data_IF_321559707528
#
_entry.id   IF_321559707528
#
_cell.length_a   1.000
_cell.length_b   1.000
_cell.length_c   1.000
_cell.angle_alpha   90.00
_cell.angle_beta   90.00
_cell.angle_gamma   90.00
#
_symmetry.space_group_name_H-M   'P 1'
#
loop_
_entity.id
_entity.type
_entity.pdbx_description
1 polymer ?
#
# COMPACT_ATOMS: atom_id res chain seq x y z
N UNK A 1 47.44 24.53 -31.03
CA UNK A 1 46.79 24.05 -29.92
C UNK A 1 45.66 23.80 -29.69
N UNK A 2 44.43 22.86 -29.83
CA UNK A 2 43.13 23.13 -29.87
C UNK A 2 42.82 22.35 -28.82
N UNK A 3 42.30 22.87 -27.99
CA UNK A 3 41.03 22.88 -26.77
C UNK A 3 40.25 21.71 -27.28
N UNK A 4 40.05 20.75 -26.61
CA UNK A 4 38.79 19.71 -26.37
C UNK A 4 38.16 20.24 -25.49
N UNK A 5 37.04 20.85 -25.21
CA UNK A 5 35.78 20.96 -24.12
C UNK A 5 35.11 19.82 -24.18
N UNK A 6 35.39 18.81 -23.27
CA UNK A 6 34.36 17.62 -22.72
C UNK A 6 33.27 17.96 -21.95
N UNK A 7 31.82 18.14 -22.79
CA UNK A 7 30.74 18.23 -22.16
C UNK A 7 30.11 17.09 -21.47
N UNK A 8 30.35 17.39 -19.70
CA UNK A 8 29.72 16.42 -18.43
C UNK A 8 28.60 16.41 -18.71
N UNK A 9 27.78 15.57 -19.32
CA UNK A 9 25.87 15.50 -19.46
C UNK A 9 25.32 14.72 -17.67
N UNK A 10 25.04 16.19 -16.87
CA UNK A 10 24.61 15.56 -15.80
C UNK A 10 23.36 14.72 -15.62
N UNK A 11 23.09 13.34 -15.70
CA UNK A 11 21.65 12.45 -15.94
C UNK A 11 20.94 12.91 -14.33
N UNK A 12 20.26 14.31 -14.15
CA UNK A 12 19.16 13.99 -13.87
C UNK A 12 18.28 13.34 -13.37
N UNK A 13 18.52 12.11 -12.19
CA UNK A 13 17.26 11.22 -11.74
C UNK A 13 16.20 12.25 -11.38
N UNK A 14 15.25 12.09 -12.09
CA UNK A 14 13.47 12.42 -11.71
C UNK A 14 13.11 11.09 -10.79
N UNK A 15 13.39 11.39 -9.28
CA UNK A 15 12.74 10.35 -8.64
C UNK A 15 11.05 10.83 -9.03
N UNK A 16 10.18 9.69 -9.17
CA UNK A 16 8.63 10.17 -9.68
C UNK A 16 7.94 9.77 -8.28
N UNK A 17 7.75 11.06 -8.01
CA UNK A 17 6.96 11.10 -6.74
C UNK A 17 5.39 9.85 -6.84
N UNK A 18 5.23 9.52 -5.33
CA UNK A 18 4.19 8.57 -5.04
C UNK A 18 3.16 9.37 -5.69
N UNK A 19 2.12 9.66 -6.70
CA UNK A 19 0.86 10.03 -6.88
C UNK A 19 -0.65 9.11 -6.13
N UNK A 20 -1.28 10.01 -4.91
CA UNK A 20 -1.84 9.61 -4.24
C UNK A 20 -3.23 9.88 -5.04
N UNK A 21 -4.73 9.34 -4.98
CA UNK A 21 -5.67 10.31 -5.50
C UNK A 21 -6.56 9.48 -5.36
N UNK A 22 -8.07 9.69 -5.00
CA UNK A 22 -9.33 9.27 -4.60
C UNK A 22 -9.68 9.26 -6.32
N UNK A 23 -9.28 8.57 -6.52
CA UNK A 23 -10.04 8.07 -7.83
C UNK A 23 -11.19 8.24 -8.73
N UNK A 24 -12.12 7.90 -7.71
CA UNK A 24 -13.46 8.01 -7.78
C UNK A 24 -14.53 8.21 -6.22
N UNK A 25 -15.87 8.60 -6.45
CA UNK A 25 -16.48 9.12 -5.54
C UNK A 25 -17.89 8.75 -5.40
N UNK A 26 -18.89 8.44 -5.10
CA UNK A 26 -20.05 8.40 -5.54
C UNK A 26 -20.90 8.15 -4.07
N UNK A 27 -22.18 8.89 -3.89
CA UNK A 27 -23.30 8.27 -2.86
C UNK A 27 -22.59 6.48 -2.32
N UNK A 28 -22.55 5.53 -2.99
CA UNK A 28 -22.23 4.18 -2.80
C UNK A 28 -20.79 3.95 -2.18
N UNK A 29 -19.92 4.88 -2.86
CA UNK A 29 -18.60 4.38 -1.95
C UNK A 29 -17.60 5.33 -2.92
N UNK A 30 -16.22 4.70 -2.87
CA UNK A 30 -15.13 5.50 -3.45
C UNK A 30 -13.68 4.83 -4.03
N UNK A 31 -13.48 5.13 -4.64
CA UNK A 31 -12.36 4.04 -5.26
C UNK A 31 -11.00 5.20 -4.45
N UNK A 32 -9.88 4.37 -4.40
CA UNK A 32 -8.57 5.30 -3.75
C UNK A 32 -7.30 4.90 -4.61
N UNK A 33 -6.58 4.98 -5.71
CA UNK A 33 -5.38 4.22 -6.15
C UNK A 33 -4.13 4.84 -6.10
N UNK A 34 -3.00 4.24 -5.60
CA UNK A 34 -1.73 4.54 -5.11
C UNK A 34 -0.55 3.88 -6.04
N UNK A 35 0.24 4.75 -7.00
CA UNK A 35 1.16 4.32 -7.82
C UNK A 35 2.47 4.11 -7.00
N UNK A 36 3.37 3.31 -7.49
CA UNK A 36 5.01 3.85 -7.15
C UNK A 36 5.92 2.89 -8.43
N UNK A 37 6.87 3.23 -8.96
CA UNK A 37 7.81 2.39 -9.00
C UNK A 37 8.60 2.22 -7.85
N UNK A 38 9.34 0.84 -8.25
CA UNK A 38 10.09 0.15 -7.06
C UNK A 38 11.45 0.13 -7.66
N UNK A 39 12.84 0.16 -7.23
CA UNK A 39 13.64 -0.19 -7.72
C UNK A 39 14.22 -1.88 -7.22
N UNK A 40 13.20 -2.63 -7.44
CA UNK A 40 13.71 -4.05 -7.02
C UNK A 40 12.89 -5.27 -7.90
N UNK A 41 12.73 -6.14 -8.45
CA UNK A 41 12.15 -7.33 -9.04
C UNK A 41 11.11 -7.30 -8.36
N UNK A 42 9.75 -8.10 -9.45
CA UNK A 42 8.93 -7.93 -8.59
C UNK A 42 8.98 -8.91 -7.33
N UNK A 43 9.57 -10.37 -7.35
CA UNK A 43 9.58 -11.54 -6.98
C UNK A 43 10.15 -10.79 -5.61
N UNK A 44 10.62 -10.37 -5.14
CA UNK A 44 11.58 -9.01 -3.86
C UNK A 44 9.93 -8.05 -3.18
N UNK A 45 9.81 -7.40 -4.37
CA UNK A 45 8.49 -6.34 -3.98
C UNK A 45 7.23 -7.41 -3.59
N UNK A 46 6.78 -8.69 -3.81
CA UNK A 46 6.14 -9.63 -3.55
C UNK A 46 5.79 -9.95 -2.14
N UNK A 47 6.97 -10.35 -2.01
CA UNK A 47 7.47 -10.98 -0.54
C UNK A 47 7.36 -10.16 0.39
N UNK A 48 8.06 -8.65 0.45
CA UNK A 48 7.51 -7.39 1.20
C UNK A 48 6.73 -7.39 1.38
N UNK A 49 5.50 -7.46 0.65
CA UNK A 49 3.96 -7.30 0.33
C UNK A 49 3.71 -7.91 2.12
N UNK A 50 4.27 -9.21 2.10
CA UNK A 50 3.61 -10.30 2.91
C UNK A 50 4.75 -10.08 4.20
N UNK A 51 4.90 -9.04 4.66
CA UNK A 51 5.68 -8.56 6.10
C UNK A 51 5.59 -6.90 5.90
N UNK A 52 4.06 -6.79 6.33
CA UNK A 52 3.78 -5.42 6.51
C UNK A 52 4.21 -5.02 8.11
N UNK A 53 4.43 -5.76 9.19
CA UNK A 53 5.12 -5.30 10.27
C UNK A 53 6.53 -4.60 9.89
N UNK A 54 7.31 -4.60 8.74
CA UNK A 54 8.89 -4.28 9.03
C UNK A 54 8.73 -2.72 7.92
N UNK A 55 7.18 -2.11 7.41
CA UNK A 55 7.29 -1.43 6.84
C UNK A 55 5.69 -0.03 7.10
N UNK A 56 5.14 -1.21 7.73
CA UNK A 56 3.31 -0.23 7.89
C UNK A 56 3.58 0.73 9.28
N UNK A 57 3.06 2.43 8.84
CA UNK A 57 3.14 3.03 10.05
C UNK A 57 2.70 2.48 11.41
N UNK A 58 3.43 2.41 12.48
CA UNK A 58 3.23 2.04 13.74
C UNK A 58 2.04 3.55 14.13
N UNK A 59 1.57 4.38 13.78
CA UNK A 59 0.69 5.31 14.29
C UNK A 59 -0.91 4.83 13.17
N UNK A 60 -0.87 4.20 12.55
CA UNK A 60 -2.15 3.48 11.76
C UNK A 60 -1.97 1.77 12.21
N UNK A 61 -1.74 1.78 13.31
CA UNK A 61 -1.84 0.19 13.95
C UNK A 61 -2.87 0.27 15.16
N UNK A 62 -3.65 -0.28 15.84
CA UNK A 62 -4.49 -1.04 17.22
C UNK A 62 -3.71 -0.82 18.43
N UNK A 63 -2.41 -1.75 17.83
CA UNK A 63 -1.40 -1.86 19.03
C UNK A 63 -0.41 -0.85 19.41
N UNK A 64 -0.55 0.13 18.59
CA UNK A 64 0.42 1.30 18.13
C UNK A 64 1.94 0.91 18.06
N UNK A 65 2.06 -0.70 17.45
CA UNK A 65 3.20 -0.98 16.54
C UNK A 65 2.94 -2.12 15.50
N UNK A 66 3.42 -1.77 14.27
CA UNK A 66 3.39 -2.15 13.23
C UNK A 66 4.24 -3.11 12.97
N UNK A 67 5.19 -4.02 14.29
CA UNK A 67 5.69 -5.14 13.95
C UNK A 67 4.38 -6.00 14.91
N UNK A 68 3.26 -5.76 14.99
CA UNK A 68 2.47 -6.87 15.17
C UNK A 68 1.92 -7.03 13.95
N UNK A 69 1.70 -6.44 13.02
CA UNK A 69 1.04 -6.57 11.76
C UNK A 69 1.45 -7.73 11.25
N UNK A 70 0.98 -8.46 10.49
CA UNK A 70 1.46 -9.79 9.77
C UNK A 70 -0.02 -10.00 8.64
N UNK A 71 0.77 -10.93 7.60
CA UNK A 71 -0.35 -11.39 6.05
C UNK A 71 0.29 -12.85 6.72
N UNK A 72 -0.63 -13.76 6.95
CA UNK A 72 -0.49 -15.11 6.60
C UNK A 72 -1.60 -15.77 5.43
N UNK A 73 -0.80 -16.18 4.77
CA UNK A 73 -1.49 -16.47 3.36
C UNK A 73 -1.98 -18.40 3.42
N UNK A 74 -1.83 -18.92 4.68
CA UNK A 74 -2.51 -19.94 4.98
C UNK A 74 -4.21 -20.27 5.85
N UNK A 75 -3.77 -19.18 6.11
CA UNK A 75 -5.08 -18.74 7.29
C UNK A 75 -5.68 -17.22 6.88
N UNK A 76 -5.62 -16.78 5.48
CA UNK A 76 -5.73 -15.91 4.80
C UNK A 76 -6.15 -14.67 5.37
N UNK A 77 -4.80 -14.25 7.04
CA UNK A 77 -5.44 -13.04 7.68
C UNK A 77 -4.60 -12.18 7.31
N UNK A 78 -4.76 -10.80 7.44
CA UNK A 78 -4.14 -9.51 7.42
C UNK A 78 -4.59 -9.09 8.90
N UNK A 79 -3.50 -9.67 9.89
CA UNK A 79 -3.80 -9.35 11.19
C UNK A 79 -3.23 -8.77 11.96
N UNK A 80 -3.49 -8.11 13.40
CA UNK A 80 -2.56 -7.55 14.27
C UNK A 80 -2.77 -8.12 15.53
N UNK A 81 -2.27 -8.63 15.82
CA UNK A 81 -1.68 -9.04 17.58
C UNK A 81 -1.79 -7.95 18.70
N UNK A 82 -2.99 -8.18 19.07
CA UNK A 82 -3.00 -7.01 20.59
C UNK A 82 -2.91 -7.99 21.50
N UNK A 83 -2.72 -7.14 22.54
CA UNK A 83 -2.40 -7.63 24.31
C UNK A 83 -3.76 -8.54 24.56
N UNK A 84 -4.73 -8.70 24.43
CA UNK A 84 -5.56 -9.58 24.87
C UNK A 84 -6.49 -10.12 23.73
N UNK A 85 -5.48 -10.57 22.19
CA UNK A 85 -6.84 -11.03 21.30
C UNK A 85 -5.73 -10.76 20.12
N UNK A 86 -6.52 -10.35 18.96
CA UNK A 86 -6.03 -10.03 17.48
C UNK A 86 -7.23 -8.88 16.79
N UNK A 87 -6.77 -7.95 15.95
CA UNK A 87 -7.73 -7.29 15.13
C UNK A 87 -7.10 -8.36 13.98
N UNK A 88 -8.45 -8.66 12.85
CA UNK A 88 -8.38 -9.16 11.48
C UNK A 88 -8.47 -7.78 10.94
N UNK A 89 -7.74 -7.10 10.37
CA UNK A 89 -7.85 -6.09 8.93
C UNK A 89 -8.59 -6.61 7.83
N UNK A 90 -8.15 -7.42 7.21
CA UNK A 90 -8.55 -8.17 6.07
C UNK A 90 -8.44 -9.33 5.88
N UNK A 91 -8.93 -9.90 4.79
CA UNK A 91 -9.24 -11.52 4.67
C UNK A 91 -8.22 -10.95 3.44
N UNK A 92 -7.46 -12.53 3.23
CA UNK A 92 -6.51 -12.48 1.66
C UNK A 92 -7.52 -13.22 0.79
N UNK A 93 -8.34 -12.55 -0.54
CA UNK A 93 -9.04 -13.46 -1.24
C UNK A 93 -8.48 -13.56 -2.62
N UNK A 94 -6.86 -13.40 -2.91
CA UNK A 94 -6.61 -14.00 -3.79
C UNK A 94 -4.70 -13.21 -3.81
N UNK A 95 -3.91 -14.56 -4.23
CA UNK A 95 -2.62 -14.59 -4.07
C UNK A 95 -1.96 -15.17 -4.96
N UNK A 96 -1.46 -14.30 -6.05
CA UNK A 96 -0.67 -15.03 -7.51
C UNK A 96 0.70 -14.21 -7.12
N UNK A 97 1.96 -15.26 -6.60
CA UNK A 97 3.08 -15.28 -6.42
C UNK A 97 3.90 -14.02 -7.66
N UNK A 98 4.48 -12.95 -6.74
CA UNK A 98 4.84 -12.12 -7.76
C UNK A 98 3.81 -10.74 -8.94
N UNK A 99 2.83 -11.31 -8.45
CA UNK A 99 2.17 -10.51 -9.99
C UNK A 99 0.63 -9.77 -9.07
N UNK A 100 0.08 -10.39 -7.95
CA UNK A 100 -1.06 -10.18 -7.16
C UNK A 100 -1.29 -10.39 -5.82
N UNK A 101 -1.81 -9.71 -5.18
CA UNK A 101 -2.42 -9.85 -4.08
C UNK A 101 -3.95 -9.11 -3.75
N UNK A 102 -4.71 -9.74 -3.25
CA UNK A 102 -5.70 -8.68 -3.10
C UNK A 102 -6.79 -9.47 -1.73
N UNK A 103 -7.21 -8.58 -0.99
CA UNK A 103 -7.61 -8.88 0.64
C UNK A 103 -9.11 -8.06 0.44
N UNK A 104 -9.99 -8.56 1.20
CA UNK A 104 -11.32 -7.75 1.80
C UNK A 104 -11.38 -7.43 2.93
N UNK A 105 -11.93 -6.44 2.87
CA UNK A 105 -12.20 -5.89 4.27
C UNK A 105 -12.83 -4.36 4.81
N UNK A 106 -12.92 -3.80 5.70
CA UNK A 106 -12.74 -2.49 6.33
C UNK A 106 -11.20 -1.98 6.86
N UNK A 107 -10.39 -1.33 6.39
CA UNK A 107 -9.11 -1.10 7.02
C UNK A 107 -9.03 -0.26 8.22
N UNK A 108 -8.53 -0.20 9.17
CA UNK A 108 -8.70 0.96 10.60
C UNK A 108 -10.16 1.06 10.63
N UNK A 109 -10.52 1.44 11.16
CA UNK A 109 -11.52 2.49 11.71
C UNK A 109 -13.13 2.05 10.89
N UNK A 110 -12.75 1.65 9.84
CA UNK A 110 -13.71 1.12 8.44
C UNK A 110 -14.41 0.08 9.67
N UNK A 111 -13.54 -0.47 10.21
CA UNK A 111 -14.30 -2.28 10.79
C UNK A 111 -15.86 -1.61 11.56
N UNK A 112 -15.49 -0.55 12.23
CA UNK A 112 -16.74 -0.20 13.16
C UNK A 112 -18.17 0.14 12.48
N UNK A 113 -17.86 0.32 10.89
CA UNK A 113 -19.21 0.73 10.13
C UNK A 113 -19.55 -0.75 9.10
N UNK A 114 -20.48 -0.16 8.59
CA UNK A 114 -21.18 -1.30 7.53
C UNK A 114 -20.12 -1.52 6.43
N UNK A 115 -19.70 -0.09 5.97
CA UNK A 115 -18.41 -0.59 4.70
C UNK A 115 -17.30 -1.41 4.44
N UNK A 116 -17.39 -1.95 3.78
CA UNK A 116 -15.70 -3.13 3.37
C UNK A 116 -15.30 -2.69 2.25
N UNK A 117 -14.32 -3.05 1.70
CA UNK A 117 -13.90 -3.34 0.36
C UNK A 117 -12.72 -3.81 0.05
N UNK A 118 -12.51 -3.95 -1.36
CA UNK A 118 -11.09 -4.97 -2.28
C UNK A 118 -10.21 -3.83 -2.17
N UNK A 119 -8.67 -4.75 -1.46
CA UNK A 119 -7.69 -3.68 -1.32
C UNK A 119 -6.76 -4.69 -2.39
N UNK A 120 -5.78 -4.24 -3.71
CA UNK A 120 -5.38 -5.14 -4.80
C UNK A 120 -3.89 -4.53 -4.88
N UNK A 121 -3.48 -5.01 -4.53
CA UNK A 121 -1.83 -4.76 -4.56
C UNK A 121 -1.26 -5.71 -6.44
N UNK A 122 -0.89 -4.67 -7.45
CA UNK A 122 -0.61 -5.24 -8.77
C UNK A 122 0.74 -4.84 -8.94
N UNK A 123 1.77 -5.93 -9.21
CA UNK A 123 2.86 -6.02 -10.00
C UNK A 123 3.10 -6.27 -11.09
N UNK A 124 3.98 -5.09 -11.88
CA UNK A 124 4.04 -5.37 -13.35
C UNK A 124 5.34 -4.96 -13.23
N UNK A 125 6.24 -5.78 -13.76
CA UNK A 125 7.46 -6.43 -14.06
C UNK A 125 8.10 -5.23 -15.15
N UNK A 126 9.21 -4.39 -14.55
CA UNK A 126 9.66 -2.92 -16.19
C UNK A 126 11.07 -3.50 -15.29
N UNK A 127 11.75 -4.05 -16.48
CA UNK A 127 13.03 -4.38 -16.11
C UNK A 127 13.39 -4.64 -15.05
N UNK A 128 14.46 -4.64 -14.16
CA UNK A 128 14.98 -4.58 -13.21
C UNK A 128 13.97 -4.07 -11.83
N UNK A 129 13.20 -3.25 -12.09
CA UNK A 129 12.21 -2.63 -11.52
C UNK A 129 10.65 -3.46 -11.27
N UNK A 130 9.87 -3.14 -10.38
CA UNK A 130 8.27 -3.44 -10.31
C UNK A 130 7.37 -1.97 -10.56
N UNK A 131 6.60 -2.47 -11.40
CA UNK A 131 5.91 -0.94 -10.96
C UNK A 131 4.29 -2.14 -10.28
N UNK A 132 4.34 -0.42 -8.90
CA UNK A 132 3.08 -1.29 -8.50
C UNK A 132 1.78 -0.40 -8.04
N UNK A 133 0.74 -0.64 -8.66
CA UNK A 133 -0.29 -0.03 -8.56
C UNK A 133 -0.84 -0.85 -7.10
N UNK A 134 -1.40 0.15 -5.98
CA UNK A 134 -2.80 -0.25 -5.34
C UNK A 134 -3.94 0.45 -5.51
N UNK A 135 -5.10 -0.71 -5.69
CA UNK A 135 -6.15 0.35 -6.02
C UNK A 135 -7.24 -0.48 -4.10
N UNK A 136 -7.70 0.43 -4.15
CA UNK A 136 -8.56 -0.11 -3.14
C UNK A 136 -10.47 0.30 -3.19
N UNK A 137 -11.23 -0.33 -3.76
CA UNK A 137 -12.67 -0.08 -3.72
C UNK A 137 -13.29 0.01 -2.31
N UNK A 138 -14.21 0.78 -2.20
CA UNK A 138 -14.98 0.95 -0.83
C UNK A 138 -16.56 1.39 -1.14
N UNK A 139 -16.84 0.61 -0.60
CA UNK A 139 -19.11 0.44 -0.77
C UNK A 139 -19.19 0.45 0.46
N UNK A 140 -20.76 0.54 1.05
CA UNK A 140 -21.39 0.46 1.70
C UNK A 140 -21.81 1.74 2.52
N UNK A 141 -22.42 0.85 4.20
CA UNK A 141 -22.92 1.85 5.18
C UNK A 141 -22.08 2.33 6.08
N UNK A 142 -21.95 4.11 6.04
CA UNK A 142 -21.10 4.50 6.96
C UNK A 142 -21.85 6.03 7.65
N UNK A 143 -22.45 6.28 8.76
CA UNK A 143 -23.17 6.87 9.27
C UNK A 143 -21.88 8.52 8.90
N UNK A 144 -22.89 9.28 8.77
CA UNK A 144 -22.57 10.80 8.02
C UNK A 144 -22.28 10.58 6.21
N UNK A 145 -22.20 9.78 5.69
CA UNK A 145 -21.55 9.45 4.70
C UNK A 145 -20.53 8.67 4.41
N UNK A 146 -20.12 7.76 3.32
CA UNK A 146 -18.85 7.16 3.39
C UNK A 146 -17.95 7.63 2.32
N UNK A 147 -18.19 8.49 1.68
CA UNK A 147 -16.84 9.03 0.57
C UNK A 147 -16.13 10.42 1.24
N UNK A 148 -17.17 11.12 1.48
CA UNK A 148 -17.44 12.19 2.03
C UNK A 148 -16.56 11.83 3.40
N UNK A 149 -16.49 11.63 4.06
CA UNK A 149 -16.01 10.83 5.48
C UNK A 149 -14.93 10.42 5.31
N UNK A 150 -14.21 9.26 4.39
CA UNK A 150 -13.64 8.67 4.69
C UNK A 150 -12.32 8.50 3.14
N UNK A 151 -12.74 8.96 2.01
CA UNK A 151 -12.22 9.10 0.97
C UNK A 151 -10.66 9.46 1.27
N UNK A 152 -10.63 10.76 1.78
CA UNK A 152 -9.46 11.95 1.76
C UNK A 152 -7.92 10.92 2.89
N UNK A 153 -9.14 10.65 3.74
CA UNK A 153 -8.31 9.65 5.45
C UNK A 153 -7.67 8.60 4.37
N UNK A 154 -8.64 7.75 3.97
CA UNK A 154 -8.11 6.20 3.74
C UNK A 154 -6.60 6.87 2.44
N UNK A 155 -7.13 7.54 1.51
CA UNK A 155 -6.30 8.21 0.41
C UNK A 155 -5.05 8.50 1.08
N UNK A 156 -4.79 9.05 2.40
CA UNK A 156 -3.62 9.80 3.03
C UNK A 156 -3.09 8.54 3.63
N UNK A 157 -3.72 7.86 4.26
CA UNK A 157 -3.15 6.15 5.09
C UNK A 157 -2.26 5.30 4.03
N UNK A 158 -2.85 5.17 2.93
CA UNK A 158 -2.64 4.46 2.09
C UNK A 158 -1.31 5.19 0.88
N UNK A 159 -1.40 6.28 0.48
CA UNK A 159 -0.29 6.80 0.35
C UNK A 159 1.52 6.96 1.34
N UNK A 160 1.18 7.21 2.50
CA UNK A 160 1.87 7.17 3.31
C UNK A 160 2.53 5.28 3.62
N UNK A 161 1.35 4.35 3.40
CA UNK A 161 2.09 3.24 3.31
C UNK A 161 2.30 2.63 2.00
N UNK A 162 2.60 2.96 0.70
CA UNK A 162 2.79 2.78 -0.42
C UNK A 162 4.33 3.37 -0.44
N UNK A 163 4.28 4.97 -0.02
CA UNK A 163 6.02 5.84 0.16
C UNK A 163 6.89 4.61 1.30
N UNK A 164 6.13 4.40 2.17
CA UNK A 164 7.22 3.64 3.21
C UNK A 164 7.16 2.14 2.97
N UNK A 165 6.41 1.79 2.09
CA UNK A 165 7.10 0.29 1.44
C UNK A 165 8.17 0.30 0.81
N UNK A 166 7.80 1.48 -0.66
CA UNK A 166 8.66 1.49 -1.62
C UNK A 166 10.07 1.69 -1.03
N UNK A 167 10.16 2.90 0.34
CA UNK A 167 11.50 2.96 0.86
C UNK A 167 12.16 1.96 1.41
N UNK A 168 11.18 1.06 2.14
CA UNK A 168 11.46 -0.26 2.52
C UNK A 168 12.15 -1.46 1.83
N UNK A 169 11.40 -1.17 0.69
CA UNK A 169 11.57 -2.17 -0.40
C UNK A 169 13.37 -1.79 -1.01
N UNK A 170 13.19 -0.96 -1.28
CA UNK A 170 15.16 -0.08 -1.87
C UNK A 170 15.79 -0.38 -1.20
N UNK A 171 15.79 0.20 0.22
CA UNK A 171 16.83 0.50 1.70
C UNK A 171 16.90 -0.25 2.43
N UNK A 172 15.92 -1.22 2.63
CA UNK A 172 15.54 -1.87 4.05
C UNK A 172 14.87 -1.42 5.32
N UNK A 173 14.78 -0.12 5.15
CA UNK A 173 14.12 0.82 5.84
C UNK A 173 13.02 1.19 5.54
N UNK A 174 11.67 2.18 6.44
CA UNK A 174 10.43 2.70 5.92
C UNK A 174 10.66 3.87 6.37
N UNK A 175 12.06 4.40 6.64
CA UNK A 175 11.82 6.44 6.88
C UNK A 175 13.22 6.38 6.73
#
# INVERSE_FOLDING_TARGET
MKMLIAAVATATLVAGAAHAEVTDKSAAGFEVTQKATIAAPAAKVYAALLTPGAWWSSQHSWSGSAANLSIDLASGCFCEKLPKGFARHMTVVFADGATTLRLFGGLGPMQFTGASGHLAFTLKPAGDKTDLTLTYDVGGYAKGGLADTWAAGVDGVLGEAVGRFKKYVETGKPE
#
